data_IF_602534661376
#
_entry.id   IF_602534661376
#
_cell.length_a   1.000
_cell.length_b   1.000
_cell.length_c   1.000
_cell.angle_alpha   90.00
_cell.angle_beta   90.00
_cell.angle_gamma   90.00
#
_symmetry.space_group_name_H-M   'P 1'
#
loop_
_entity.id
_entity.type
_entity.pdbx_description
1 polymer ?
#
# COMPACT_ATOMS: atom_id res chain seq x y z
N UNK A 1 -2.76 -20.97 -5.96
CA UNK A 1 -3.60 -19.31 -5.93
C UNK A 1 -4.02 -19.48 -4.20
N UNK A 2 -3.64 -18.41 -3.36
CA UNK A 2 -4.34 -18.72 -2.41
C UNK A 2 -5.44 -17.33 -2.12
N UNK A 3 -6.24 -17.62 -1.30
CA UNK A 3 -7.50 -16.25 -1.90
C UNK A 3 -7.52 -16.20 0.06
N UNK A 4 -7.80 -14.97 0.66
CA UNK A 4 -7.96 -15.00 2.18
C UNK A 4 -8.83 -13.28 2.40
N UNK A 5 -9.70 -13.77 3.06
CA UNK A 5 -10.54 -12.59 3.42
C UNK A 5 -9.94 -11.69 4.39
N UNK A 6 -9.92 -10.71 4.50
CA UNK A 6 -9.48 -9.67 5.57
C UNK A 6 -10.20 -8.45 6.17
N UNK A 7 -10.18 -8.10 6.99
CA UNK A 7 -10.90 -6.83 7.33
C UNK A 7 -10.57 -6.21 8.68
N UNK A 8 -11.25 -4.72 8.67
CA UNK A 8 -10.87 -4.05 9.66
C UNK A 8 -12.20 -4.04 10.95
N UNK A 9 -12.29 -3.32 12.33
CA UNK A 9 -13.25 -3.29 12.85
C UNK A 9 -12.85 -4.46 13.94
N UNK A 10 -13.13 -4.28 15.09
CA UNK A 10 -12.81 -4.89 16.63
C UNK A 10 -13.98 -6.49 16.33
N UNK A 11 -14.84 -5.97 15.79
CA UNK A 11 -16.25 -7.19 15.71
C UNK A 11 -15.70 -8.31 14.57
N UNK A 12 -14.72 -7.46 13.65
CA UNK A 12 -14.55 -8.76 12.67
C UNK A 12 -13.26 -9.39 12.94
N UNK A 13 -12.80 -8.91 13.42
CA UNK A 13 -11.42 -9.52 13.96
C UNK A 13 -11.49 -10.74 15.05
N UNK A 14 -12.62 -10.15 16.03
CA UNK A 14 -12.91 -11.22 16.68
C UNK A 14 -13.60 -12.61 17.08
N UNK A 15 -13.93 -12.25 15.43
CA UNK A 15 -14.54 -13.93 14.91
C UNK A 15 -13.46 -14.58 14.31
N UNK A 16 -12.42 -14.23 14.44
CA UNK A 16 -11.12 -15.01 13.46
C UNK A 16 -10.65 -14.22 12.02
N UNK A 17 -11.28 -13.39 11.64
CA UNK A 17 -11.01 -12.92 10.35
C UNK A 17 -9.42 -12.42 10.59
N UNK A 18 -8.18 -11.99 9.92
CA UNK A 18 -7.61 -11.41 9.94
C UNK A 18 -7.64 -9.67 9.64
N UNK A 19 -6.57 -9.31 10.57
CA UNK A 19 -6.44 -7.43 9.86
C UNK A 19 -5.81 -6.68 9.08
N UNK A 20 -6.65 -6.44 8.11
CA UNK A 20 -5.84 -5.77 7.07
C UNK A 20 -4.86 -5.44 7.34
N UNK A 21 -3.93 -4.13 8.45
CA UNK A 21 -2.97 -3.77 9.14
C UNK A 21 -1.89 -5.05 8.90
N UNK A 22 -2.60 -6.16 10.17
CA UNK A 22 -1.24 -6.78 10.09
C UNK A 22 -0.34 -7.55 9.30
N UNK A 23 -1.86 -7.91 8.41
CA UNK A 23 -0.93 -8.21 6.80
C UNK A 23 -0.29 -7.43 6.11
N UNK A 24 -0.80 -6.30 6.30
CA UNK A 24 0.40 -5.57 5.01
C UNK A 24 1.40 -5.60 5.63
N UNK A 25 1.54 -5.27 6.99
CA UNK A 25 2.97 -5.47 7.74
C UNK A 25 3.79 -6.63 6.75
N UNK A 26 3.01 -8.30 7.63
CA UNK A 26 3.88 -9.34 7.23
C UNK A 26 4.37 -9.10 6.24
N UNK A 27 3.50 -8.73 4.80
CA UNK A 27 3.83 -8.87 3.20
C UNK A 27 4.93 -7.80 3.40
N UNK A 28 5.25 -6.39 3.51
CA UNK A 28 6.12 -5.73 3.99
C UNK A 28 7.50 -6.45 3.83
N UNK A 29 7.31 -6.90 5.52
CA UNK A 29 7.92 -7.42 5.91
C UNK A 29 9.25 -8.58 5.00
N UNK A 30 8.15 -9.29 4.96
CA UNK A 30 8.75 -10.84 3.90
C UNK A 30 8.92 -10.13 2.17
N UNK A 31 8.80 -9.13 1.63
CA UNK A 31 9.14 -8.45 0.73
C UNK A 31 10.65 -8.61 0.13
N UNK A 32 10.95 -9.47 -1.17
CA UNK A 32 12.31 -9.58 -1.69
C UNK A 32 13.13 -9.00 -2.32
N UNK A 33 12.01 -8.18 -3.22
CA UNK A 33 12.62 -7.54 -5.01
C UNK A 33 11.65 -6.57 -5.04
N UNK A 34 10.52 -5.97 -4.49
CA UNK A 34 9.83 -4.81 -5.32
C UNK A 34 8.26 -5.26 -4.42
N UNK A 35 7.59 -3.59 -3.62
CA UNK A 35 6.62 -3.41 -3.39
C UNK A 35 5.80 -2.05 -4.28
N UNK A 36 4.80 -2.37 -4.69
CA UNK A 36 3.91 -1.72 -5.33
C UNK A 36 2.67 -1.60 -4.86
N UNK A 37 2.51 0.28 -3.84
CA UNK A 37 1.38 0.62 -3.63
C UNK A 37 0.55 1.61 -4.53
N UNK A 38 -0.46 1.61 -4.74
CA UNK A 38 -2.05 2.49 -4.94
C UNK A 38 -2.59 3.04 -3.82
N UNK A 39 -2.48 4.03 -3.25
CA UNK A 39 -3.49 4.39 -2.70
C UNK A 39 -3.68 5.71 -2.13
N UNK A 40 -5.45 5.96 -2.11
CA UNK A 40 -5.95 7.93 -2.15
C UNK A 40 -5.78 8.11 -1.21
N UNK A 41 -5.69 7.69 0.08
CA UNK A 41 -5.35 8.49 1.32
C UNK A 41 -4.07 8.14 2.03
N UNK A 42 -3.48 8.75 2.73
CA UNK A 42 -2.10 8.41 3.06
C UNK A 42 -1.89 9.56 4.56
N UNK A 43 -1.70 9.02 5.68
CA UNK A 43 -1.38 9.92 7.16
C UNK A 43 -0.36 9.47 8.10
N UNK A 44 -0.37 10.55 8.56
CA UNK A 44 0.26 10.00 9.69
C UNK A 44 0.32 8.72 10.50
N UNK A 45 -0.94 8.33 10.80
CA UNK A 45 -1.61 7.17 11.86
C UNK A 45 -0.96 5.92 10.99
N UNK A 46 -0.35 6.45 9.47
CA UNK A 46 0.08 5.15 9.14
C UNK A 46 1.42 5.07 9.00
N UNK A 47 2.27 6.14 9.72
CA UNK A 47 3.72 5.80 9.61
C UNK A 47 4.88 4.93 9.85
N UNK A 48 4.45 4.22 10.85
CA UNK A 48 4.63 2.59 10.78
C UNK A 48 4.98 1.65 9.65
N UNK A 49 4.10 1.71 8.67
CA UNK A 49 4.05 1.71 7.19
C UNK A 49 4.68 1.75 6.36
N UNK A 50 5.26 3.55 6.58
CA UNK A 50 6.41 3.76 5.72
C UNK A 50 7.35 3.89 6.46
N UNK A 51 8.44 3.38 7.74
CA UNK A 51 8.80 3.14 7.93
C UNK A 51 9.04 1.77 8.15
N UNK A 52 8.18 0.46 8.03
CA UNK A 52 8.85 -1.18 7.37
C UNK A 52 8.89 -0.67 5.65
N UNK A 53 8.34 0.28 4.93
CA UNK A 53 9.45 0.09 3.76
C UNK A 53 10.25 1.05 3.73
N UNK A 54 10.87 1.82 4.48
CA UNK A 54 12.38 1.88 4.63
C UNK A 54 13.72 0.45 5.07
N UNK A 55 12.74 0.21 5.85
CA UNK A 55 13.49 -0.99 6.02
C UNK A 55 13.63 -2.15 5.16
N UNK A 56 12.48 -2.00 4.11
CA UNK A 56 12.25 -3.06 2.91
C UNK A 56 13.68 -2.52 1.99
N UNK A 57 13.62 -1.47 1.84
CA UNK A 57 14.51 -0.23 0.69
C UNK A 57 15.95 -0.61 1.32
N UNK A 58 16.04 -0.23 2.33
CA UNK A 58 17.72 -0.75 3.14
C UNK A 58 18.29 -2.41 2.35
N UNK A 59 17.08 -3.30 2.32
CA UNK A 59 17.33 -4.80 2.18
C UNK A 59 17.44 -4.80 0.32
N UNK A 60 17.32 -3.57 -0.22
CA UNK A 60 17.71 -3.58 -1.65
C UNK A 60 15.92 -3.91 -2.58
N UNK A 61 15.00 -3.50 -1.79
CA UNK A 61 13.56 -3.69 -2.35
C UNK A 61 13.29 -2.37 -2.87
N UNK A 62 12.89 -2.90 -3.89
CA UNK A 62 12.61 -1.79 -5.33
C UNK A 62 11.15 -1.47 -4.67
N UNK A 63 10.84 -0.12 -4.53
CA UNK A 63 9.23 0.20 -4.08
C UNK A 63 8.97 1.58 -4.61
N UNK A 64 7.80 1.44 -5.53
CA UNK A 64 7.04 2.21 -5.95
C UNK A 64 5.58 2.70 -5.36
N UNK A 65 5.53 4.11 -5.19
CA UNK A 65 4.46 4.49 -4.16
C UNK A 65 3.27 5.51 -4.98
N UNK A 66 2.12 5.02 -5.33
CA UNK A 66 1.55 5.87 -6.02
C UNK A 66 0.35 6.35 -5.49
N UNK A 67 0.37 7.72 -5.18
CA UNK A 67 -0.59 8.63 -4.29
C UNK A 67 -1.35 9.57 -5.03
N UNK A 68 -2.92 9.83 -5.14
CA UNK A 68 -3.28 11.09 -5.33
C UNK A 68 -2.91 12.34 -4.88
N UNK A 69 -2.60 13.00 -5.95
CA UNK A 69 -1.95 14.06 -5.61
C UNK A 69 -2.66 15.57 -5.23
N UNK A 70 -4.40 15.11 -4.83
CA UNK A 70 -5.61 15.73 -4.51
C UNK A 70 -5.79 15.58 -3.19
N UNK A 71 -5.50 14.09 -2.46
CA UNK A 71 -5.54 13.87 -1.35
C UNK A 71 -4.32 14.32 0.05
N UNK A 72 -5.18 15.08 0.58
CA UNK A 72 -4.46 15.39 1.60
C UNK A 72 -3.50 14.89 2.34
N UNK A 73 -1.86 14.77 2.14
CA UNK A 73 -0.83 14.20 3.19
C UNK A 73 -0.03 15.35 4.33
N UNK A 74 -0.49 14.86 5.06
CA UNK A 74 0.07 16.08 6.51
C UNK A 74 1.62 16.11 5.89
N UNK A 75 2.45 17.18 6.36
CA UNK A 75 3.56 17.48 6.22
C UNK A 75 4.92 16.06 6.99
N UNK A 76 4.13 15.44 7.88
CA UNK A 76 5.42 14.49 8.41
C UNK A 76 5.37 13.74 7.33
N UNK A 77 4.15 12.78 6.81
CA UNK A 77 4.03 11.83 5.64
C UNK A 77 5.05 12.28 4.62
N UNK A 78 4.94 13.68 4.34
CA UNK A 78 5.23 14.34 3.57
C UNK A 78 7.54 13.98 3.23
N UNK A 79 7.70 14.70 4.55
CA UNK A 79 8.94 14.60 4.98
C UNK A 79 9.53 13.20 4.82
N UNK A 80 8.73 12.49 5.40
CA UNK A 80 9.58 10.97 5.40
C UNK A 80 9.49 9.79 4.12
N UNK A 81 8.65 10.91 3.06
CA UNK A 81 8.54 9.79 1.38
C UNK A 81 9.47 11.03 0.86
N UNK A 82 9.70 11.92 0.98
CA UNK A 82 10.79 13.14 0.53
C UNK A 82 12.38 12.12 1.07
N UNK A 83 12.74 12.07 2.18
CA UNK A 83 13.89 11.49 2.59
C UNK A 83 13.96 9.87 2.11
N UNK A 84 12.86 9.26 1.87
CA UNK A 84 12.54 7.59 1.36
C UNK A 84 13.12 7.71 -0.26
N UNK A 85 12.59 8.77 -0.88
CA UNK A 85 13.52 9.07 -2.40
C UNK A 85 14.59 9.93 -2.64
N UNK A 86 15.20 10.47 -1.60
CA UNK A 86 16.44 10.87 -1.25
C UNK A 86 17.77 9.81 -0.85
N UNK A 87 17.11 9.07 0.06
CA UNK A 87 18.01 8.45 0.35
C UNK A 87 18.16 6.84 -0.80
N UNK A 88 17.25 6.90 -0.89
CA UNK A 88 16.97 5.12 -1.45
C UNK A 88 16.85 5.64 -3.56
N UNK A 89 18.19 5.61 -4.31
CA UNK A 89 17.67 5.43 -5.42
C UNK A 89 16.60 4.50 -6.45
N UNK A 90 15.93 3.44 -5.47
CA UNK A 90 15.24 2.24 -6.21
C UNK A 90 14.10 2.73 -5.48
N UNK A 91 14.08 3.63 -4.89
CA UNK A 91 12.39 4.25 -4.67
C UNK A 91 11.84 5.15 -5.43
N UNK A 92 10.67 5.18 -5.27
CA UNK A 92 9.95 6.35 -6.50
C UNK A 92 8.46 6.51 -6.02
N UNK A 93 8.00 7.85 -5.78
CA UNK A 93 6.74 8.13 -5.26
C UNK A 93 6.21 9.09 -6.45
N UNK A 94 4.89 8.30 -6.77
CA UNK A 94 4.40 9.17 -8.17
C UNK A 94 3.16 9.46 -7.67
N UNK A 95 2.84 10.67 -7.70
CA UNK A 95 2.50 11.66 -7.42
C UNK A 95 0.98 12.03 -8.46
N UNK A 96 -0.02 11.12 -8.70
CA UNK A 96 -0.73 10.91 -9.96
C UNK A 96 -1.51 12.06 -9.64
N UNK A 97 -1.77 12.89 -10.97
CA UNK A 97 -2.60 14.20 -11.52
C UNK A 97 -3.13 13.82 -12.66
N UNK A 98 -4.33 14.05 -12.00
CA UNK A 98 -5.16 14.12 -13.76
C UNK A 98 -6.63 15.21 -13.14
N UNK A 99 -7.25 16.29 -14.17
CA UNK A 99 -8.30 17.01 -13.93
C UNK A 99 -9.66 16.16 -14.11
N UNK A 100 -9.40 14.71 -14.41
CA UNK A 100 -10.69 14.36 -15.15
C UNK A 100 -11.27 13.17 -13.83
N UNK A 101 -9.75 12.63 -13.68
CA UNK A 101 -9.79 11.00 -12.73
C UNK A 101 -9.41 11.02 -11.64
N UNK A 102 -9.58 10.71 -10.46
CA UNK A 102 -8.77 10.42 -9.39
C UNK A 102 -8.49 8.67 -8.96
N UNK A 103 -7.13 8.60 -8.78
CA UNK A 103 -6.65 7.80 -8.11
C UNK A 103 -7.20 7.16 -6.93
N UNK A 104 -8.80 5.89 -6.64
CA UNK A 104 -9.06 6.18 -5.63
C UNK A 104 -8.71 4.37 -5.16
N UNK A 105 -8.03 3.95 -5.99
CA UNK A 105 -7.29 2.21 -5.34
C UNK A 105 -6.48 2.33 -3.88
N UNK A 106 -6.86 1.31 -3.14
CA UNK A 106 -6.30 0.87 -1.78
C UNK A 106 -5.59 -0.40 -2.04
N UNK A 107 -4.37 -0.56 -3.03
CA UNK A 107 -4.17 -2.07 -2.91
C UNK A 107 -2.27 -1.77 -2.65
N UNK A 108 -1.41 -2.91 -2.30
CA UNK A 108 -0.78 -3.22 -2.61
C UNK A 108 0.06 -4.23 -3.01
N UNK A 109 0.75 -4.49 -3.80
CA UNK A 109 2.11 -5.75 -4.05
C UNK A 109 2.65 -5.96 -4.20
N UNK A 110 3.34 -7.38 -3.77
CA UNK A 110 4.78 -7.56 -3.08
C UNK A 110 4.98 -8.71 -4.48
N UNK A 111 6.38 -8.53 -4.75
CA UNK A 111 7.04 -9.55 -5.85
C UNK A 111 6.75 -9.87 -6.86
N UNK A 112 5.45 -8.94 -7.17
CA UNK A 112 4.46 -9.84 -7.94
C UNK A 112 3.90 -10.94 -8.02
N UNK A 113 3.55 -11.42 -6.93
CA UNK A 113 3.22 -12.92 -6.44
C UNK A 113 2.10 -12.67 -5.06
N UNK A 114 2.02 -11.48 -4.38
CA UNK A 114 1.47 -11.00 -3.63
C UNK A 114 0.29 -9.86 -3.39
N UNK A 115 -0.76 -9.99 -3.80
CA UNK A 115 -1.23 -8.56 -3.26
C UNK A 115 -2.49 -8.67 -2.67
N UNK A 116 -3.03 -7.25 -1.99
CA UNK A 116 -3.86 -7.15 -1.02
C UNK A 116 -4.87 -6.00 -1.61
N UNK A 117 -6.22 -6.50 -1.51
CA UNK A 117 -6.68 -5.21 -2.46
C UNK A 117 -7.85 -4.87 -1.64
N UNK A 118 -8.74 -3.87 -1.61
CA UNK A 118 -9.72 -3.19 -0.41
C UNK A 118 -10.22 -1.93 -0.80
N UNK A 119 -11.06 -2.07 0.42
CA UNK A 119 -11.25 -0.73 0.97
C UNK A 119 -10.41 0.57 2.01
N UNK A 120 -9.54 -0.53 2.71
CA UNK A 120 -9.31 0.49 3.92
C UNK A 120 -7.66 1.41 3.15
N UNK A 121 -7.95 2.67 3.32
CA UNK A 121 -6.59 3.99 2.91
C UNK A 121 -5.93 3.28 4.30
N UNK A 122 -4.77 4.22 3.76
CA UNK A 122 -3.57 3.92 4.66
C UNK A 122 -3.59 5.13 5.72
N UNK A 123 -4.38 4.79 7.09
CA UNK A 123 -5.24 6.45 7.68
C UNK A 123 -5.47 5.27 9.04
N UNK A 124 -5.78 6.02 10.37
CA UNK A 124 -5.89 5.65 11.10
C UNK A 124 -7.57 5.08 10.99
N UNK A 125 -8.62 5.51 10.35
CA UNK A 125 -9.85 4.99 9.87
C UNK A 125 -9.47 3.51 9.12
N UNK A 126 -8.88 3.31 8.07
CA UNK A 126 -8.58 2.06 7.33
C UNK A 126 -7.72 1.09 7.79
N UNK A 127 -6.72 1.33 9.01
CA UNK A 127 -6.19 0.37 9.74
C UNK A 127 -7.09 -0.35 10.41
N UNK A 128 -7.20 0.95 11.68
CA UNK A 128 -7.96 0.63 12.76
C UNK A 128 -9.37 0.67 12.95
N UNK A 129 -9.90 1.72 12.80
CA UNK A 129 -11.42 1.84 13.50
C UNK A 129 -12.72 2.11 12.47
N UNK A 130 -12.69 2.03 11.10
CA UNK A 130 -13.50 1.41 10.59
C UNK A 130 -13.79 -0.21 9.93
N UNK A 131 -15.00 -0.13 9.56
CA UNK A 131 -15.22 -1.36 9.35
C UNK A 131 -15.06 -1.63 7.83
N UNK A 132 -13.83 -2.56 7.58
CA UNK A 132 -13.15 -2.46 5.87
C UNK A 132 -13.06 -3.72 5.65
N UNK A 133 -12.98 -3.96 4.09
CA UNK A 133 -12.84 -5.71 3.81
C UNK A 133 -11.71 -5.70 2.83
N UNK A 134 -10.90 -6.76 3.04
CA UNK A 134 -10.06 -6.81 1.85
C UNK A 134 -9.88 -8.01 1.62
N UNK A 135 -9.22 -8.19 0.53
CA UNK A 135 -8.54 -9.97 -0.13
C UNK A 135 -7.29 -9.58 -0.41
N UNK A 136 -6.44 -11.12 0.08
CA UNK A 136 -5.03 -11.24 0.04
C UNK A 136 -5.55 -12.37 -1.03
N UNK A 137 -4.43 -12.20 -2.43
CA UNK A 137 -4.84 -13.04 -3.70
C UNK A 137 -3.30 -13.34 -3.73
N UNK A 138 -2.71 -14.17 -3.99
CA UNK A 138 -1.51 -14.74 -4.39
C UNK A 138 -1.09 -15.43 -5.60
N UNK A 139 0.08 -15.38 -6.68
CA UNK A 139 0.09 -15.83 -7.91
C UNK A 139 -0.44 -15.17 -8.98
N UNK A 140 -1.24 -15.47 -9.85
CA UNK A 140 -1.86 -15.07 -11.38
C UNK A 140 -2.45 -13.89 -10.82
N UNK A 141 -3.40 -13.85 -10.24
CA UNK A 141 -4.07 -12.75 -9.76
C UNK A 141 -3.25 -11.40 -9.16
N UNK A 142 -2.50 -11.77 -8.45
CA UNK A 142 -1.36 -10.62 -8.05
C UNK A 142 -0.28 -10.02 -9.39
N UNK A 143 -0.10 -11.08 -10.02
CA UNK A 143 0.50 -10.31 -11.10
C UNK A 143 -0.07 -9.36 -12.21
N UNK A 144 -1.44 -9.51 -12.40
CA UNK A 144 -2.10 -9.23 -13.17
C UNK A 144 -2.49 -7.90 -12.58
N UNK A 145 -2.51 -7.69 -10.96
CA UNK A 145 -2.83 -6.17 -10.46
C UNK A 145 -1.73 -5.93 -11.00
N UNK A 146 -0.21 -6.01 -10.48
CA UNK A 146 0.97 -5.41 -11.05
C UNK A 146 1.02 -5.07 -11.87
N UNK A 147 0.49 -5.73 -12.96
CA UNK A 147 0.55 -4.58 -14.32
C UNK A 147 -0.39 -3.41 -14.30
N UNK A 148 -1.47 -3.65 -13.94
CA UNK A 148 -2.38 -2.60 -13.77
C UNK A 148 -1.70 -1.39 -13.20
N UNK A 149 -0.93 -1.47 -12.19
CA UNK A 149 -0.49 -0.88 -11.21
C UNK A 149 1.15 -0.18 -12.15
N UNK A 150 1.29 -0.71 -13.23
CA UNK A 150 2.58 -0.26 -13.84
C UNK A 150 1.94 0.46 -14.93
N UNK A 151 1.05 0.06 -15.65
CA UNK A 151 0.17 1.32 -16.58
C UNK A 151 -0.45 2.11 -15.56
N UNK A 152 -0.65 2.42 -14.45
CA UNK A 152 -0.70 3.72 -14.19
C UNK A 152 0.30 4.45 -13.48
N UNK A 153 1.66 3.96 -13.38
CA UNK A 153 2.64 4.34 -13.49
C UNK A 153 3.09 5.38 -14.84
N UNK A 154 2.38 5.09 -16.00
CA UNK A 154 2.89 5.13 -17.04
C UNK A 154 1.87 6.25 -17.75
N UNK A 155 0.40 6.62 -17.13
CA UNK A 155 -0.69 7.62 -17.02
C UNK A 155 -0.23 8.74 -16.80
N UNK A 156 0.43 9.32 -15.95
CA UNK A 156 0.73 10.04 -15.09
C UNK A 156 2.06 11.33 -15.56
#
# INVERSE_FOLDING_TARGET
MTIEILGTGPEIIKNGTRGVEPVIEEVIKNARKEIKIAVYVLTSRALHLIELLADAAKRGVKITLILNARTCRDKEISLKLDYLVESFPHVRVINFRSLKKQLHAKVIVVDRNTAIIGSANFSWGGMYSNYEIGVLVEGNPAWEVAKILDQLCLIN
#
